data_IF_886418370452
#
_entry.id   IF_886418370452
#
_cell.length_a   1.000
_cell.length_b   1.000
_cell.length_c   1.000
_cell.angle_alpha   90.00
_cell.angle_beta   90.00
_cell.angle_gamma   90.00
#
_symmetry.space_group_name_H-M   'P 1'
#
loop_
_entity.id
_entity.type
_entity.pdbx_description
1 polymer ?
#
# COMPACT_ATOMS: atom_id res chain seq x y z
N UNK A 1 -17.98 -10.68 -4.42
CA UNK A 1 -18.13 -11.20 -5.71
C UNK A 1 -17.50 -11.03 -7.03
N UNK A 2 -17.35 -12.25 -7.38
CA UNK A 2 -16.58 -12.85 -8.57
C UNK A 2 -16.82 -11.53 -9.69
N UNK A 3 -17.68 -11.98 -10.12
CA UNK A 3 -18.15 -10.44 -11.16
C UNK A 3 -17.80 -8.75 -10.94
N UNK A 4 -17.63 -8.19 -9.57
CA UNK A 4 -17.55 -7.39 -8.99
C UNK A 4 -15.71 -7.42 -9.30
N UNK A 5 -14.95 -8.12 -9.04
CA UNK A 5 -13.76 -8.61 -9.60
C UNK A 5 -13.17 -8.02 -10.86
N UNK A 6 -14.13 -8.85 -11.84
CA UNK A 6 -13.72 -8.66 -13.32
C UNK A 6 -13.51 -7.44 -13.41
N UNK A 7 -14.98 -6.78 -13.34
CA UNK A 7 -15.57 -5.29 -13.58
C UNK A 7 -14.22 -4.70 -12.60
N UNK A 8 -14.07 -4.75 -12.07
CA UNK A 8 -12.22 -3.42 -11.25
C UNK A 8 -11.43 -3.93 -12.28
N UNK A 9 -11.37 -5.13 -12.42
CA UNK A 9 -10.32 -5.30 -13.45
C UNK A 9 -9.91 -4.61 -14.65
N UNK A 10 -11.32 -4.91 -15.64
CA UNK A 10 -11.52 -4.16 -16.90
C UNK A 10 -11.51 -2.67 -16.14
N UNK A 11 -11.88 -1.69 -15.77
CA UNK A 11 -11.62 -0.74 -15.57
C UNK A 11 -10.31 -0.33 -15.12
N UNK A 12 -9.27 -0.64 -14.64
CA UNK A 12 -7.99 -1.26 -14.20
C UNK A 12 -7.29 -0.87 -16.18
N UNK A 13 -7.94 -1.92 -16.54
CA UNK A 13 -7.13 -2.11 -17.69
C UNK A 13 -7.75 -0.34 -18.77
N UNK A 14 -8.25 0.19 -18.41
CA UNK A 14 -8.35 1.32 -19.11
C UNK A 14 -7.85 2.20 -19.27
N UNK A 15 -7.05 2.52 -17.57
CA UNK A 15 -5.83 3.78 -17.36
C UNK A 15 -5.14 3.47 -18.22
N UNK A 16 -3.98 2.89 -18.05
CA UNK A 16 -2.98 2.66 -18.96
C UNK A 16 -2.98 3.39 -20.45
N UNK A 17 -3.75 3.02 -21.81
CA UNK A 17 -3.95 3.42 -22.70
C UNK A 17 -4.58 5.28 -22.61
N UNK A 18 -5.09 5.91 -21.28
CA UNK A 18 -5.61 7.30 -21.44
C UNK A 18 -4.42 7.97 -20.86
N UNK A 19 -3.01 7.37 -20.01
CA UNK A 19 -1.97 8.07 -19.57
C UNK A 19 -1.30 8.29 -20.86
N UNK A 20 -0.72 7.06 -22.00
CA UNK A 20 -0.13 7.62 -23.34
C UNK A 20 -0.86 7.84 -24.23
N UNK A 21 -1.48 8.26 -24.20
CA UNK A 21 -2.34 8.65 -25.80
C UNK A 21 -3.40 10.15 -25.26
N UNK A 22 -3.64 10.23 -23.82
CA UNK A 22 -3.71 11.59 -23.42
C UNK A 22 -4.74 12.08 -24.71
N UNK A 23 -6.19 11.28 -24.64
CA UNK A 23 -7.49 12.14 -25.46
C UNK A 23 -8.05 13.21 -24.94
N UNK A 24 -8.67 13.77 -25.95
CA UNK A 24 -10.11 15.32 -25.12
C UNK A 24 -10.36 14.46 -24.10
N UNK A 25 -10.23 15.23 -23.15
CA UNK A 25 -11.37 14.70 -22.12
C UNK A 25 -10.78 13.46 -21.26
N UNK A 26 -9.39 13.47 -21.75
CA UNK A 26 -8.81 12.29 -20.59
C UNK A 26 -8.59 12.09 -18.76
N UNK A 27 -8.54 13.55 -18.56
CA UNK A 27 -8.51 13.82 -16.61
C UNK A 27 -9.85 13.25 -16.55
N UNK A 28 -11.37 13.70 -17.04
CA UNK A 28 -12.48 13.48 -16.47
C UNK A 28 -12.46 11.62 -16.69
N UNK A 29 -12.44 11.32 -17.92
CA UNK A 29 -12.73 9.59 -18.11
C UNK A 29 -11.77 9.05 -17.02
N UNK A 30 -10.30 9.51 -16.60
CA UNK A 30 -9.69 8.99 -15.51
C UNK A 30 -10.83 8.97 -14.24
N UNK A 31 -10.89 10.28 -13.92
CA UNK A 31 -11.49 10.66 -12.82
C UNK A 31 -13.09 9.84 -12.67
N UNK A 32 -13.41 9.52 -13.86
CA UNK A 32 -14.68 8.58 -13.51
C UNK A 32 -14.65 7.45 -13.42
N UNK A 33 -13.65 6.67 -13.95
CA UNK A 33 -13.05 5.29 -13.72
C UNK A 33 -12.49 5.03 -12.43
N UNK A 34 -11.93 5.93 -12.10
CA UNK A 34 -11.60 5.96 -9.73
C UNK A 34 -12.66 5.68 -9.26
N UNK A 35 -13.92 7.02 -9.74
CA UNK A 35 -15.43 7.06 -8.73
C UNK A 35 -15.93 5.22 -8.79
N UNK A 36 -15.69 4.90 -10.26
CA UNK A 36 -16.56 3.68 -10.63
C UNK A 36 -16.17 2.55 -9.81
N UNK A 37 -14.65 2.48 -9.89
CA UNK A 37 -13.83 1.71 -8.75
C UNK A 37 -14.17 1.78 -7.38
N UNK A 38 -14.06 2.82 -6.74
CA UNK A 38 -14.71 3.39 -5.65
C UNK A 38 -15.74 3.05 -5.50
N UNK A 39 -16.99 3.50 -6.30
CA UNK A 39 -18.52 3.01 -6.01
C UNK A 39 -18.64 1.02 -6.01
N UNK A 40 -17.58 0.62 -6.82
CA UNK A 40 -17.70 -0.75 -6.45
C UNK A 40 -17.18 -1.52 -5.14
N UNK A 41 -16.12 -0.94 -4.76
CA UNK A 41 -15.14 -1.34 -3.47
C UNK A 41 -16.21 -1.01 -2.75
N UNK A 42 -16.71 -0.17 -2.59
CA UNK A 42 -18.14 0.63 -1.23
C UNK A 42 -19.02 -0.66 -1.70
N UNK A 43 -19.93 -0.91 -2.68
CA UNK A 43 -20.53 -1.73 -2.36
C UNK A 43 -19.74 -3.43 -2.40
N UNK A 44 -19.13 -4.00 -2.74
CA UNK A 44 -18.38 -4.52 -2.39
C UNK A 44 -18.39 -5.23 -0.74
N UNK A 45 -18.14 -4.24 -0.14
CA UNK A 45 -17.58 -4.01 0.88
C UNK A 45 -18.80 -3.32 1.64
N UNK A 46 -20.00 -3.76 1.83
CA UNK A 46 -21.37 -3.00 1.87
C UNK A 46 -21.76 -4.68 2.24
N UNK A 47 -21.50 -5.34 3.43
CA UNK A 47 -21.96 -6.85 3.30
C UNK A 47 -23.52 -6.19 4.56
N UNK A 48 -24.54 -6.94 4.51
CA UNK A 48 -25.71 -6.59 5.39
C UNK A 48 -24.90 -7.15 6.54
N UNK A 49 -24.51 -6.36 7.35
CA UNK A 49 -24.07 -6.27 8.58
C UNK A 49 -25.04 -6.57 9.88
N UNK A 50 -25.83 -7.74 10.42
CA UNK A 50 -26.60 -7.99 11.31
C UNK A 50 -26.04 -6.66 12.47
N UNK A 51 -26.74 -6.39 13.48
CA UNK A 51 -26.39 -5.25 14.42
C UNK A 51 -25.83 -6.00 15.53
N UNK A 52 -25.25 -6.83 15.76
CA UNK A 52 -24.13 -7.67 16.41
C UNK A 52 -22.83 -7.69 16.61
N UNK A 53 -22.57 -7.96 14.92
CA UNK A 53 -21.37 -7.92 14.22
C UNK A 53 -20.39 -6.79 14.01
N UNK A 54 -21.83 -5.72 13.65
CA UNK A 54 -20.94 -4.42 13.76
C UNK A 54 -19.92 -3.73 14.47
N UNK A 55 -20.09 -3.84 15.97
CA UNK A 55 -19.56 -3.51 17.48
C UNK A 55 -18.49 -4.13 17.07
N UNK A 56 -17.91 -5.37 17.00
CA UNK A 56 -17.11 -5.84 17.09
C UNK A 56 -15.70 -5.52 15.65
N UNK A 57 -16.71 -5.81 14.46
CA UNK A 57 -15.65 -5.46 13.05
C UNK A 57 -15.42 -4.12 13.04
N UNK A 58 -16.18 -2.70 13.87
CA UNK A 58 -16.07 -1.51 14.11
C UNK A 58 -14.60 -1.22 14.92
N UNK A 59 -14.64 -2.17 16.06
CA UNK A 59 -13.14 -2.15 17.04
C UNK A 59 -12.30 -2.65 16.53
N UNK A 60 -12.75 -3.74 15.69
CA UNK A 60 -11.44 -4.22 14.41
C UNK A 60 -10.95 -3.79 13.73
N UNK A 61 -11.89 -2.57 12.96
CA UNK A 61 -11.56 -1.50 11.73
C UNK A 61 -10.86 -0.56 12.67
N UNK A 62 -11.47 -0.37 13.40
CA UNK A 62 -10.49 1.34 14.13
C UNK A 62 -9.04 0.77 14.64
N UNK A 63 -8.92 -0.36 15.09
CA UNK A 63 -7.85 -0.78 15.92
C UNK A 63 -6.53 -0.68 14.59
N UNK A 64 -7.14 -1.56 13.13
CA UNK A 64 -6.40 -1.62 12.35
C UNK A 64 -5.54 -0.57 11.80
N UNK A 65 -6.87 0.65 11.53
CA UNK A 65 -6.68 1.74 11.11
C UNK A 65 -5.22 2.76 12.17
N UNK A 66 -5.46 2.77 13.46
CA UNK A 66 -4.83 3.34 14.38
C UNK A 66 -3.16 2.39 14.25
N UNK A 67 -2.97 0.75 14.02
CA UNK A 67 -1.65 0.16 13.76
C UNK A 67 -1.44 0.74 12.04
N UNK A 68 -1.81 0.39 11.01
CA UNK A 68 -1.24 1.15 9.98
C UNK A 68 -1.04 2.53 9.95
N UNK A 69 -1.98 3.94 10.76
CA UNK A 69 -1.49 4.84 10.81
C UNK A 69 -0.02 5.15 11.53
N UNK A 70 0.33 4.46 12.52
CA UNK A 70 1.34 4.06 13.57
C UNK A 70 2.36 3.52 12.37
N UNK A 71 2.19 2.73 11.99
CA UNK A 71 3.54 1.83 10.50
C UNK A 71 3.89 3.30 9.86
N UNK A 72 2.78 4.16 9.17
CA UNK A 72 3.14 4.77 8.34
C UNK A 72 3.97 6.09 8.90
N UNK A 73 3.35 6.64 10.14
CA UNK A 73 4.06 7.54 11.02
C UNK A 73 5.49 7.11 10.94
N UNK A 74 5.74 6.28 11.51
CA UNK A 74 7.70 5.29 12.40
C UNK A 74 8.11 4.80 11.06
N UNK A 75 7.61 4.76 9.92
CA UNK A 75 8.31 3.25 8.73
C UNK A 75 10.15 4.13 8.79
N UNK A 76 10.01 5.19 9.09
CA UNK A 76 11.40 5.57 9.01
C UNK A 76 12.39 4.63 9.86
N UNK A 77 12.01 4.39 11.06
CA UNK A 77 12.45 3.81 12.50
C UNK A 77 12.66 2.14 12.20
N UNK A 78 13.27 1.88 13.26
CA UNK A 78 13.76 0.50 13.41
C UNK A 78 12.54 -0.18 14.10
N UNK A 79 11.19 -0.45 13.06
CA UNK A 79 9.89 -0.93 14.14
C UNK A 79 9.77 -2.58 13.64
N UNK A 80 10.03 -3.28 14.90
CA UNK A 80 10.05 -5.11 15.56
C UNK A 80 8.32 -5.20 15.66
N UNK A 81 8.28 -6.48 15.17
CA UNK A 81 6.45 -6.93 15.57
C UNK A 81 6.49 -7.04 16.65
N UNK A 82 7.53 -6.91 17.70
CA UNK A 82 7.47 -6.99 19.26
C UNK A 82 7.07 -5.82 19.72
N UNK A 83 8.12 -4.62 19.30
CA UNK A 83 8.01 -3.11 19.58
C UNK A 83 6.19 -2.58 18.93
N UNK A 84 5.72 -3.39 18.10
CA UNK A 84 4.47 -2.61 17.64
C UNK A 84 3.16 -3.52 18.40
N UNK A 85 3.19 -4.82 18.28
CA UNK A 85 2.70 -5.71 19.02
C UNK A 85 2.30 -5.22 20.88
N UNK A 86 3.74 -5.01 21.53
CA UNK A 86 3.41 -4.37 22.54
C UNK A 86 2.73 -2.94 22.69
N UNK A 87 3.13 -2.19 21.70
CA UNK A 87 2.48 -0.70 21.67
C UNK A 87 1.08 -0.85 21.35
N UNK A 88 0.41 -1.73 21.35
CA UNK A 88 -0.88 -2.00 20.87
C UNK A 88 -1.38 -3.09 22.06
N UNK A 89 -0.96 -3.40 22.99
CA UNK A 89 -1.26 -3.79 24.45
C UNK A 89 -1.23 -5.70 23.58
N UNK A 90 -1.18 -5.56 22.42
CA UNK A 90 -1.51 -7.33 22.01
C UNK A 90 -0.05 -8.22 21.89
N UNK A 91 -0.58 -9.16 21.78
CA UNK A 91 0.44 -10.71 21.92
C UNK A 91 1.27 -10.80 20.63
N UNK A 92 2.43 -10.91 20.30
CA UNK A 92 3.33 -11.05 18.99
C UNK A 92 2.73 -11.97 18.04
N UNK A 93 2.51 -13.40 18.43
CA UNK A 93 1.44 -14.41 18.01
C UNK A 93 -0.21 -13.56 17.53
N UNK A 94 -0.60 -13.16 18.13
CA UNK A 94 -2.35 -12.56 18.32
C UNK A 94 -2.14 -11.36 16.93
N UNK A 95 -0.80 -10.54 17.10
CA UNK A 95 -0.85 -9.83 16.35
C UNK A 95 -0.24 -10.00 14.82
N UNK A 96 0.62 -10.80 14.56
CA UNK A 96 1.08 -11.17 13.45
C UNK A 96 -0.08 -12.43 12.75
N UNK A 97 -1.06 -12.55 13.25
CA UNK A 97 -2.64 -13.33 12.56
C UNK A 97 -3.32 -13.12 12.69
N UNK A 98 -3.77 -11.65 13.36
CA UNK A 98 -4.73 -10.56 13.20
C UNK A 98 -4.31 -9.86 11.92
N UNK A 99 -3.09 -8.63 11.96
CA UNK A 99 -2.26 -8.54 10.91
C UNK A 99 -2.43 -8.78 9.43
N UNK A 100 -2.02 -10.59 9.53
CA UNK A 100 -2.01 -10.80 8.41
C UNK A 100 -3.57 -11.29 7.37
N UNK A 101 -4.29 -11.46 8.95
CA UNK A 101 -6.30 -11.73 8.16
C UNK A 101 -6.66 -10.63 7.83
N UNK A 102 -6.35 -9.49 8.17
CA UNK A 102 -6.96 -8.16 8.02
C UNK A 102 -6.34 -7.81 6.42
N UNK A 103 -4.39 -7.69 6.89
CA UNK A 103 -4.18 -7.12 5.64
C UNK A 103 -3.53 -7.73 4.68
N UNK A 104 -4.30 -8.78 4.50
CA UNK A 104 -3.70 -9.99 3.32
C UNK A 104 -2.26 -10.28 3.41
N UNK A 105 -1.48 -9.82 3.86
CA UNK A 105 0.45 -9.44 3.80
C UNK A 105 0.74 -9.35 5.18
N UNK A 106 1.83 -10.25 5.89
CA UNK A 106 2.55 -9.72 7.32
C UNK A 106 2.80 -8.67 6.89
N UNK A 107 3.10 -8.41 8.41
CA UNK A 107 3.69 -6.62 8.93
C UNK A 107 4.61 -6.65 8.18
N UNK A 108 6.13 -7.32 8.44
CA UNK A 108 7.27 -6.99 7.65
C UNK A 108 7.39 -6.52 6.16
N UNK A 109 6.15 -7.63 5.48
CA UNK A 109 5.98 -6.93 4.04
C UNK A 109 5.30 -6.07 3.93
N UNK A 110 3.69 -5.86 4.63
CA UNK A 110 3.62 -4.54 4.75
C UNK A 110 4.29 -3.17 5.09
N UNK A 111 5.37 -2.93 6.28
CA UNK A 111 6.36 -2.04 6.41
C UNK A 111 7.17 -1.73 5.02
N UNK A 112 7.90 -2.77 4.54
CA UNK A 112 8.53 -2.55 3.50
C UNK A 112 7.84 -2.66 2.25
N UNK A 113 6.23 -2.62 1.71
CA UNK A 113 5.73 -1.84 0.96
C UNK A 113 5.34 -0.05 0.74
N UNK A 114 5.56 -0.09 2.68
CA UNK A 114 5.35 1.51 2.96
C UNK A 114 6.94 2.11 2.73
N UNK A 115 7.69 1.61 3.01
CA UNK A 115 8.95 2.18 2.51
C UNK A 115 9.23 2.16 1.55
N UNK A 116 9.19 1.33 0.66
CA UNK A 116 9.26 1.52 -0.98
C UNK A 116 8.67 2.29 -2.11
N UNK A 117 7.16 2.90 -1.07
CA UNK A 117 6.37 3.71 -1.96
C UNK A 117 6.95 5.20 -1.32
N UNK A 118 7.52 5.53 -0.46
CA UNK A 118 8.35 6.89 0.27
C UNK A 118 9.32 6.64 -0.82
N UNK A 119 10.33 5.73 -0.48
CA UNK A 119 11.50 5.80 -1.22
C UNK A 119 11.44 6.03 -3.14
N UNK A 120 10.38 5.34 -3.85
CA UNK A 120 9.69 5.54 -4.98
C UNK A 120 9.42 7.18 -5.57
N UNK A 121 8.51 7.77 -4.27
CA UNK A 121 8.47 9.08 -4.08
C UNK A 121 9.59 9.89 -4.25
N UNK A 122 10.58 9.82 -3.35
CA UNK A 122 12.19 10.88 -3.29
C UNK A 122 13.19 10.46 -4.54
N UNK A 123 12.68 9.12 -4.98
CA UNK A 123 13.50 8.65 -5.94
C UNK A 123 12.83 9.55 -7.21
N UNK A 124 12.00 9.98 -7.83
CA UNK A 124 11.40 10.85 -8.55
C UNK A 124 11.31 12.27 -8.36
N UNK A 125 11.31 12.61 -6.74
CA UNK A 125 11.26 14.05 -6.80
C UNK A 125 12.18 14.91 -6.05
N UNK A 126 13.14 14.07 -5.98
CA UNK A 126 14.94 14.80 -5.47
C UNK A 126 16.02 14.25 -6.08
N UNK A 127 17.34 14.85 -6.31
CA UNK A 127 17.90 14.17 -6.70
C UNK A 127 19.27 13.66 -5.89
N UNK A 128 18.42 13.59 -4.30
CA UNK A 128 19.41 13.01 -3.36
C UNK A 128 20.36 11.26 -3.64
N UNK A 129 20.89 10.82 -3.15
CA UNK A 129 21.52 9.96 -3.30
C UNK A 129 20.55 8.51 -3.07
N UNK A 130 20.58 7.47 -4.06
CA UNK A 130 19.69 6.40 -3.78
C UNK A 130 20.20 5.70 -2.62
N UNK A 131 21.14 5.64 -2.08
CA UNK A 131 21.56 4.81 -0.85
C UNK A 131 20.74 5.73 0.46
N UNK A 132 21.24 6.98 0.54
CA UNK A 132 20.78 7.66 1.57
C UNK A 132 19.34 8.10 1.63
N UNK A 133 18.42 8.18 0.26
CA UNK A 133 17.14 7.96 0.12
C UNK A 133 16.74 6.57 0.83
N UNK A 134 17.38 4.81 0.47
CA UNK A 134 17.07 4.17 1.20
C UNK A 134 17.36 4.02 2.90
N UNK A 135 18.39 4.56 3.36
CA UNK A 135 18.70 4.72 4.77
C UNK A 135 17.61 5.04 5.52
N UNK A 136 17.60 6.53 4.91
CA UNK A 136 16.23 7.22 5.65
C UNK A 136 15.13 6.52 5.48
N UNK A 137 14.43 5.93 5.22
CA UNK A 137 13.58 5.36 4.78
C UNK A 137 13.29 3.56 5.75
N UNK A 138 14.52 3.36 6.46
CA UNK A 138 14.66 2.29 7.16
C UNK A 138 14.80 1.48 6.83
N UNK A 139 15.69 0.95 4.85
CA UNK A 139 16.54 0.11 4.82
C UNK A 139 17.91 -0.33 5.16
N UNK A 140 18.14 -1.02 5.83
CA UNK A 140 19.42 -1.67 6.07
C UNK A 140 19.94 -2.19 5.36
N UNK A 141 19.64 -3.07 4.61
CA UNK A 141 19.96 -3.99 3.76
C UNK A 141 19.62 -3.77 2.15
N UNK A 142 20.58 -2.85 1.64
CA UNK A 142 20.82 -2.87 -0.08
C UNK A 142 20.32 -3.44 -0.64
N UNK A 143 20.31 -4.64 -0.74
CA UNK A 143 20.60 -6.15 -1.87
C UNK A 143 18.96 -6.31 -1.84
N UNK A 144 18.60 -6.22 -0.39
CA UNK A 144 17.27 -6.88 -0.31
C UNK A 144 16.06 -5.82 -0.53
N UNK A 145 16.83 -4.35 -0.65
CA UNK A 145 15.93 -3.27 -1.06
C UNK A 145 15.90 -3.53 -2.56
N UNK A 146 17.04 -3.43 -3.21
CA UNK A 146 16.79 -3.94 -4.46
C UNK A 146 15.91 -5.09 -5.31
N UNK A 147 16.25 -6.15 -4.61
CA UNK A 147 15.17 -7.23 -5.13
C UNK A 147 13.98 -6.76 -5.30
N UNK A 148 13.32 -6.44 -3.98
CA UNK A 148 11.97 -5.63 -3.17
C UNK A 148 11.59 -4.61 -4.45
N UNK A 149 12.26 -3.74 -4.50
CA UNK A 149 12.04 -2.76 -5.39
C UNK A 149 11.70 -3.08 -7.08
N UNK A 150 12.67 -3.83 -7.46
CA UNK A 150 12.51 -4.26 -9.21
C UNK A 150 11.11 -5.52 -8.87
N UNK A 151 11.28 -6.21 -7.74
CA UNK A 151 9.86 -7.23 -8.01
C UNK A 151 8.42 -6.31 -7.87
N UNK A 152 8.82 -5.11 -7.67
CA UNK A 152 7.33 -4.05 -7.31
C UNK A 152 7.50 -3.27 -8.27
N UNK A 153 8.03 -2.50 -8.83
CA UNK A 153 8.24 -1.43 -10.11
C UNK A 153 8.50 -2.03 -10.71
N UNK A 154 9.40 -3.63 -11.60
CA UNK A 154 9.32 -3.69 -12.41
C UNK A 154 10.54 -3.41 -13.14
N UNK A 155 11.35 -2.10 -12.38
CA UNK A 155 12.68 -1.64 -12.82
C UNK A 155 13.57 -1.30 -11.79
N UNK A 156 14.97 -1.52 -11.94
CA UNK A 156 16.10 -1.21 -10.85
C UNK A 156 15.80 1.19 -10.58
N UNK A 157 16.40 0.84 -9.00
CA UNK A 157 16.02 1.95 -8.55
C UNK A 157 16.66 3.14 -9.60
N UNK A 158 18.24 2.97 -9.98
CA UNK A 158 19.02 3.62 -11.01
C UNK A 158 17.83 3.70 -12.34
N UNK A 159 17.68 2.93 -13.11
CA UNK A 159 16.81 3.26 -14.79
C UNK A 159 15.46 3.75 -13.95
N UNK A 160 15.09 3.79 -13.07
CA UNK A 160 13.48 4.57 -12.44
C UNK A 160 14.19 6.39 -12.94
N UNK A 161 15.58 6.25 -12.02
CA UNK A 161 15.95 7.58 -12.23
C UNK A 161 16.51 8.36 -13.47
N UNK A 162 17.10 7.33 -14.01
CA UNK A 162 17.82 7.59 -15.47
C UNK A 162 16.28 7.87 -16.26
N UNK A 163 15.28 6.96 -16.48
CA UNK A 163 14.64 7.91 -17.50
C UNK A 163 13.36 9.34 -17.02
N UNK A 164 14.19 9.77 -16.11
CA UNK A 164 13.38 10.75 -15.58
C UNK A 164 14.57 12.67 -15.54
N UNK A 165 15.75 12.19 -16.33
CA UNK A 165 16.75 13.23 -16.93
C UNK A 165 16.06 13.21 -18.50
#
# INVERSE_FOLDING_TARGET
NLEDYFQICDLLKKLPPLYVNQPLGYRLERQAIALQIMAKLLFAFSYPKTAITLREDDTRLERLSEITDYIEEHHTERLSLEEVSGRFYLSREYFSRFFKENMGVTFSKYLNQIRLMHIYHDLCSTKENILDITEKHGFTNYKLFNKMFQETYGCKPRELRARRK
#
